data_IF_098356424506
#
_entry.id   IF_098356424506
#
_cell.length_a   1.000
_cell.length_b   1.000
_cell.length_c   1.000
_cell.angle_alpha   90.00
_cell.angle_beta   90.00
_cell.angle_gamma   90.00
#
_symmetry.space_group_name_H-M   'P 1'
#
loop_
_entity.id
_entity.type
_entity.pdbx_description
1 polymer ?
#
# COMPACT_ATOMS: atom_id res chain seq x y z
N UNK A 1 -7.26 12.85 26.75
CA UNK A 1 -8.41 13.17 25.79
C UNK A 1 -8.80 12.43 24.63
N UNK A 2 -9.52 12.14 24.50
CA UNK A 2 -10.48 11.44 24.57
C UNK A 2 -10.13 10.18 23.06
N UNK A 3 -9.64 9.35 22.97
CA UNK A 3 -9.46 8.16 22.19
C UNK A 3 -10.07 7.40 21.35
N UNK A 4 -11.84 7.37 22.55
CA UNK A 4 -12.71 6.69 21.87
C UNK A 4 -14.01 7.75 21.54
N UNK A 5 -13.53 8.36 19.81
CA UNK A 5 -14.73 9.46 19.34
C UNK A 5 -15.04 8.41 17.88
N UNK A 6 -14.62 7.62 17.46
CA UNK A 6 -14.68 6.91 16.08
C UNK A 6 -15.23 5.28 16.78
N UNK A 7 -16.27 5.10 16.18
CA UNK A 7 -17.23 3.65 16.38
C UNK A 7 -16.87 2.68 14.67
N UNK A 8 -16.31 2.34 15.22
CA UNK A 8 -16.15 0.94 14.23
C UNK A 8 -14.33 0.79 13.62
N UNK A 9 -14.08 -0.09 12.44
CA UNK A 9 -12.61 0.09 12.65
C UNK A 9 -11.98 1.07 11.88
N UNK A 10 -10.91 1.91 12.15
CA UNK A 10 -10.32 2.90 11.88
C UNK A 10 -9.55 2.75 9.97
N UNK A 11 -10.26 3.69 9.41
CA UNK A 11 -9.92 3.36 8.03
C UNK A 11 -8.01 3.42 8.04
N UNK A 12 -7.28 2.25 7.03
CA UNK A 12 -6.38 2.85 7.19
C UNK A 12 -5.71 3.08 5.65
N UNK A 13 -3.84 3.50 5.51
CA UNK A 13 -3.56 3.54 4.36
C UNK A 13 -3.44 2.29 3.48
N UNK A 14 -3.69 2.06 2.04
CA UNK A 14 -2.80 0.90 1.42
C UNK A 14 -1.81 0.92 1.13
N UNK A 15 -0.43 0.69 0.82
CA UNK A 15 0.45 0.79 0.64
C UNK A 15 0.85 -0.24 -1.01
N UNK A 16 0.82 -0.07 -2.31
CA UNK A 16 1.22 -1.21 -2.57
C UNK A 16 2.60 -0.74 -4.11
N UNK A 17 3.51 -1.29 -3.34
CA UNK A 17 4.84 -1.04 -4.13
C UNK A 17 5.03 -2.28 -5.50
N UNK A 18 4.71 -1.46 -6.27
CA UNK A 18 4.47 -2.26 -7.69
C UNK A 18 6.01 -2.61 -8.66
N UNK A 19 6.15 -3.46 -9.02
CA UNK A 19 8.02 -3.50 -10.01
C UNK A 19 8.13 -4.27 -11.27
N UNK A 20 8.70 -3.89 -12.42
CA UNK A 20 8.64 -5.04 -12.75
C UNK A 20 8.97 -6.33 -13.23
N UNK A 21 8.26 -6.94 -13.22
CA UNK A 21 7.75 -8.13 -13.18
C UNK A 21 9.15 -9.28 -13.65
N UNK A 22 10.10 -8.56 -15.10
CA UNK A 22 10.85 -9.33 -15.53
C UNK A 22 11.76 -9.92 -14.34
N UNK A 23 12.45 -10.95 -14.27
CA UNK A 23 13.34 -12.18 -13.58
C UNK A 23 14.72 -12.08 -14.24
N UNK A 24 15.77 -12.39 -13.64
CA UNK A 24 17.00 -12.69 -14.04
C UNK A 24 18.03 -11.28 -14.03
N UNK A 25 17.43 -10.22 -12.87
CA UNK A 25 18.36 -9.29 -12.46
C UNK A 25 17.91 -8.44 -12.42
N UNK A 26 16.29 -8.09 -13.66
CA UNK A 26 15.89 -6.74 -13.13
C UNK A 26 15.19 -6.52 -12.12
N UNK A 27 13.88 -7.34 -11.61
CA UNK A 27 13.35 -7.43 -10.78
C UNK A 27 14.31 -7.28 -9.34
N UNK A 28 14.96 -8.27 -9.73
CA UNK A 28 15.83 -8.37 -8.21
C UNK A 28 16.84 -7.33 -7.85
N UNK A 29 17.38 -6.21 -8.80
CA UNK A 29 17.74 -5.21 -8.55
C UNK A 29 17.07 -3.94 -7.97
N UNK A 30 15.34 -4.33 -8.14
CA UNK A 30 14.98 -3.23 -8.32
C UNK A 30 13.86 -3.51 -6.36
N UNK A 31 13.81 -4.56 -5.65
CA UNK A 31 12.91 -5.22 -4.65
C UNK A 31 13.47 -4.23 -3.40
N UNK A 32 14.26 -4.04 -2.97
CA UNK A 32 15.08 -3.03 -1.90
C UNK A 32 14.40 -1.94 -1.83
N UNK A 33 14.84 -1.24 -3.37
CA UNK A 33 14.71 0.63 -3.70
C UNK A 33 12.77 0.65 -3.97
N UNK A 34 12.24 -0.79 -4.22
CA UNK A 34 10.89 -0.21 -4.57
C UNK A 34 10.12 -0.59 -3.03
N UNK A 35 10.30 -1.70 -2.21
CA UNK A 35 9.72 -1.46 -1.01
C UNK A 35 10.22 -0.71 -0.28
N UNK A 36 11.54 0.30 -0.29
CA UNK A 36 11.97 1.33 0.22
C UNK A 36 11.09 2.53 0.19
N UNK A 37 10.60 2.70 -0.89
CA UNK A 37 9.68 3.65 -1.15
C UNK A 37 8.26 3.14 -0.44
N UNK A 38 7.87 2.46 -0.36
CA UNK A 38 6.53 1.83 0.56
C UNK A 38 7.03 2.13 1.70
N UNK A 39 7.62 1.96 2.50
CA UNK A 39 8.11 2.28 3.90
C UNK A 39 8.19 4.02 4.17
N UNK A 40 8.84 4.49 2.79
CA UNK A 40 9.02 5.49 3.29
C UNK A 40 7.66 6.66 3.38
N UNK A 41 6.98 6.08 2.30
CA UNK A 41 5.56 6.88 2.18
C UNK A 41 4.59 6.44 3.40
N UNK A 42 4.80 5.39 4.15
CA UNK A 42 3.89 4.56 5.47
C UNK A 42 4.59 5.26 6.73
N UNK A 43 5.84 5.97 6.00
CA UNK A 43 6.23 6.41 7.26
C UNK A 43 6.00 7.97 7.62
N UNK A 44 6.07 8.86 5.76
CA UNK A 44 5.58 10.21 5.75
C UNK A 44 4.06 10.19 6.44
N UNK A 45 3.02 9.37 6.16
CA UNK A 45 1.84 9.43 6.67
C UNK A 45 1.81 9.30 7.91
N UNK A 46 2.17 8.12 8.45
CA UNK A 46 1.94 8.21 10.31
C UNK A 46 2.44 9.24 11.23
N UNK A 47 3.62 9.99 10.65
CA UNK A 47 4.28 10.70 11.65
C UNK A 47 3.42 12.16 11.32
N UNK A 48 2.73 12.30 10.17
CA UNK A 48 2.12 13.66 9.56
C UNK A 48 1.01 14.20 10.25
N UNK A 49 0.28 12.49 9.99
CA UNK A 49 -1.43 12.66 9.78
C UNK A 49 -2.14 12.04 11.03
N UNK A 50 -3.19 12.60 11.42
CA UNK A 50 -3.51 11.91 12.44
C UNK A 50 -5.19 11.71 12.10
N UNK A 51 -5.97 10.87 12.41
CA UNK A 51 -7.50 10.79 12.59
C UNK A 51 -7.89 11.63 13.06
N UNK A 52 -9.47 12.30 13.21
CA UNK A 52 -10.04 13.69 13.66
C UNK A 52 -9.99 13.37 15.25
N UNK A 53 -10.03 12.01 16.05
CA UNK A 53 -9.53 11.69 16.91
C UNK A 53 -8.09 11.96 18.25
N UNK A 54 -7.27 12.07 16.78
CA UNK A 54 -5.94 12.11 17.77
C UNK A 54 -4.93 11.33 17.10
N UNK A 55 -5.37 9.90 17.06
CA UNK A 55 -4.32 8.83 16.89
C UNK A 55 -3.92 8.90 14.66
N UNK A 56 -2.27 8.59 15.36
CA UNK A 56 -1.57 8.53 14.35
C UNK A 56 -2.53 7.46 12.65
N UNK A 57 -2.40 8.06 11.48
CA UNK A 57 -2.62 7.36 10.62
C UNK A 57 -2.04 6.46 10.64
N UNK A 58 -2.68 4.85 10.66
CA UNK A 58 -2.17 3.39 10.18
C UNK A 58 -2.08 3.50 8.51
N UNK A 59 -1.27 2.70 8.42
CA UNK A 59 -0.65 2.05 6.98
C UNK A 59 -0.47 0.93 6.57
N UNK A 60 -1.30 0.11 5.75
CA UNK A 60 -0.88 -1.12 5.45
C UNK A 60 -0.02 -1.26 4.09
N UNK A 61 1.42 -1.88 4.26
CA UNK A 61 1.85 -2.10 2.86
C UNK A 61 1.41 -3.70 2.52
N UNK A 62 1.94 -3.87 0.90
CA UNK A 62 1.42 -5.41 0.19
C UNK A 62 2.73 -5.84 0.78
N UNK A 63 2.33 -7.47 0.93
CA UNK A 63 3.70 -8.37 1.87
C UNK A 63 4.94 -8.58 0.70
N UNK A 64 4.81 -8.30 -0.71
CA UNK A 64 5.35 -8.64 -1.86
C UNK A 64 5.26 -7.15 -2.42
N UNK A 65 6.31 -7.05 -3.43
CA UNK A 65 6.70 -6.08 -4.52
C UNK A 65 5.47 -6.61 -5.66
N UNK A 66 4.45 -5.99 -6.21
CA UNK A 66 3.20 -6.54 -7.30
C UNK A 66 3.89 -6.01 -8.43
N UNK A 67 4.29 -7.24 -9.48
CA UNK A 67 4.84 -7.96 -10.62
C UNK A 67 3.85 -8.45 -11.53
N UNK A 68 2.59 -8.65 -10.89
CA UNK A 68 1.66 -8.58 -12.13
C UNK A 68 0.68 -9.06 -10.99
N UNK A 69 -0.68 -10.13 -11.86
CA UNK A 69 -2.04 -9.80 -11.15
C UNK A 69 -1.78 -10.99 -9.84
N UNK A 70 -1.14 -12.14 -9.85
CA UNK A 70 -1.26 -12.71 -8.68
C UNK A 70 -0.94 -12.34 -7.65
N UNK A 71 -0.01 -11.06 -7.18
CA UNK A 71 0.44 -10.16 -5.97
C UNK A 71 -0.62 -9.44 -5.97
N UNK A 72 -1.00 -8.72 -7.15
CA UNK A 72 -2.51 -7.62 -6.81
C UNK A 72 -3.29 -7.97 -5.98
N UNK A 73 -3.73 -9.06 -6.52
CA UNK A 73 -4.63 -10.02 -5.94
C UNK A 73 -4.65 -10.07 -4.64
N UNK A 74 -3.48 -10.77 -4.14
CA UNK A 74 -2.95 -10.88 -2.67
C UNK A 74 -2.82 -9.75 -1.83
N UNK A 75 -2.35 -8.57 -2.67
CA UNK A 75 -2.40 -6.76 -2.07
C UNK A 75 -3.99 -6.46 -1.42
N UNK A 76 -4.71 -7.10 -3.07
CA UNK A 76 -6.12 -6.55 -2.67
C UNK A 76 -7.06 -7.39 -1.26
N UNK A 77 -6.88 -8.64 -1.49
CA UNK A 77 -6.97 -9.78 -0.13
C UNK A 77 -6.97 -9.40 1.36
N UNK A 78 -5.12 -8.61 1.23
CA UNK A 78 -4.92 -8.17 2.74
C UNK A 78 -5.75 -7.01 2.58
N UNK A 79 -5.50 -6.21 2.26
CA UNK A 79 -6.51 -4.47 1.90
C UNK A 79 -7.69 -4.53 2.45
N UNK A 80 -8.32 -5.53 2.03
CA UNK A 80 -9.84 -5.92 2.38
C UNK A 80 -10.20 -6.22 4.14
N UNK A 81 -8.75 -6.97 4.16
CA UNK A 81 -9.49 -7.81 5.76
C UNK A 81 -8.50 -6.67 6.47
N UNK A 82 -7.76 -5.93 6.50
CA UNK A 82 -7.10 -4.80 7.24
C UNK A 82 -7.87 -3.62 7.03
N UNK A 83 -9.47 -3.26 6.75
CA UNK A 83 -10.01 -1.97 6.61
C UNK A 83 -9.48 -0.71 5.72
N UNK A 84 -8.23 -1.08 4.74
CA UNK A 84 -8.03 -0.48 3.93
C UNK A 84 -8.84 0.92 3.17
N UNK A 85 -9.40 2.34 3.27
CA UNK A 85 -9.77 3.05 2.91
C UNK A 85 -9.39 3.82 1.54
N UNK A 86 -8.32 3.44 1.00
CA UNK A 86 -7.31 3.80 0.22
C UNK A 86 -6.83 3.71 -0.07
N UNK A 87 -6.03 3.28 -1.28
CA UNK A 87 -4.56 2.82 -1.91
C UNK A 87 -3.82 3.76 -2.61
N UNK A 88 -2.32 4.08 -2.47
CA UNK A 88 -1.32 4.63 -2.73
C UNK A 88 -0.21 3.74 -3.91
N UNK A 89 -0.42 3.47 -4.75
CA UNK A 89 0.88 3.14 -5.77
C UNK A 89 2.35 4.00 -5.70
N UNK A 90 3.41 3.22 -5.40
CA UNK A 90 4.93 3.43 -5.70
C UNK A 90 5.57 2.68 -6.76
N UNK A 91 6.43 2.78 -7.45
CA UNK A 91 7.22 2.60 -7.97
C UNK A 91 8.51 3.41 -8.62
N UNK A 92 9.50 2.95 -8.70
CA UNK A 92 10.82 3.62 -9.42
C UNK A 92 10.77 3.26 -10.79
N UNK A 93 9.77 2.45 -11.48
CA UNK A 93 10.27 1.42 -12.63
C UNK A 93 9.42 1.54 -12.97
N UNK A 94 9.27 0.94 -14.68
CA UNK A 94 8.25 0.27 -15.29
C UNK A 94 7.67 -0.52 -14.89
N UNK A 95 6.38 -0.81 -14.88
CA UNK A 95 4.96 -1.81 -14.07
C UNK A 95 4.16 -1.94 -15.76
N UNK A 96 3.55 -3.30 -15.09
CA UNK A 96 2.57 -4.01 -16.28
C UNK A 96 1.47 -3.21 -16.05
N UNK A 97 1.23 -2.01 -16.01
CA UNK A 97 -0.30 -1.35 -15.69
C UNK A 97 -1.58 -1.87 -15.35
N UNK A 98 -2.21 -2.14 -16.09
CA UNK A 98 -3.15 -3.21 -15.61
C UNK A 98 -3.44 -4.29 -14.95
N UNK A 99 -2.04 -4.99 -14.69
CA UNK A 99 -1.79 -6.23 -14.35
C UNK A 99 -1.91 -6.26 -13.26
N UNK A 100 -1.05 -4.71 -12.55
CA UNK A 100 -0.63 -4.67 -11.30
C UNK A 100 -1.38 -3.68 -10.40
N UNK A 101 -2.58 -2.80 -11.58
CA UNK A 101 -3.16 -1.35 -10.57
C UNK A 101 -4.30 -1.79 -9.73
N UNK A 102 -4.37 -1.49 -8.83
CA UNK A 102 -6.05 -1.70 -7.88
C UNK A 102 -6.65 -1.43 -8.66
N UNK A 103 -7.91 -2.44 -8.57
CA UNK A 103 -9.50 -2.67 -9.10
C UNK A 103 -10.48 -2.14 -8.41
N UNK A 104 -10.02 -2.00 -7.31
CA UNK A 104 -11.44 -1.75 -6.02
C UNK A 104 -11.97 -0.10 -6.89
N UNK A 105 -12.91 0.05 -7.05
CA UNK A 105 -13.99 0.94 -7.96
C UNK A 105 -14.40 2.21 -6.62
N UNK A 106 -14.41 1.61 -5.28
CA UNK A 106 -15.07 2.34 -4.28
C UNK A 106 -14.22 3.03 -3.18
N UNK A 107 -13.07 2.99 -3.16
CA UNK A 107 -11.86 3.37 -2.77
C UNK A 107 -10.88 4.21 -3.34
N UNK A 108 -10.41 5.74 -2.75
CA UNK A 108 -9.47 6.64 -3.67
C UNK A 108 -8.37 6.08 -3.51
#
# INVERSE_FOLDING_TARGET
MGVKRLSGSIPKVGIRPTIDGREKGVRESLEDQTMGMAKAVANLISHNLRHPNGIPVECDIADSTIGGVTQAVMCADKFRKENVGLSITVTPCWCYGSETMDMDPYIP
#
